data_IF_453594114420
#
_entry.id   IF_453594114420
#
_cell.length_a   1.000
_cell.length_b   1.000
_cell.length_c   1.000
_cell.angle_alpha   90.00
_cell.angle_beta   90.00
_cell.angle_gamma   90.00
#
_symmetry.space_group_name_H-M   'P 1'
#
loop_
_entity.id
_entity.type
_entity.pdbx_description
1 polymer ?
#
# COMPACT_ATOMS: atom_id res chain seq x y z
N UNK A 1 24.08 18.48 12.35
CA UNK A 1 24.28 18.37 11.23
C UNK A 1 23.71 17.09 10.23
N UNK A 2 22.52 16.97 10.89
CA UNK A 2 22.14 15.18 10.04
C UNK A 2 20.56 15.08 9.54
N UNK A 3 19.98 16.63 9.84
CA UNK A 3 19.00 16.85 9.40
C UNK A 3 18.42 17.35 7.70
N UNK A 4 19.52 17.20 6.87
CA UNK A 4 19.28 17.64 5.49
C UNK A 4 19.10 16.66 4.42
N UNK A 5 20.09 16.07 5.11
CA UNK A 5 20.28 14.50 3.95
C UNK A 5 19.64 13.37 4.00
N UNK A 6 18.70 13.23 5.54
CA UNK A 6 17.76 12.97 5.43
C UNK A 6 15.96 13.54 4.52
N UNK A 7 16.05 13.86 4.99
CA UNK A 7 14.93 15.31 4.03
C UNK A 7 15.04 14.90 2.64
N UNK A 8 16.46 14.82 2.41
CA UNK A 8 16.79 15.15 0.66
C UNK A 8 16.59 13.60 0.06
N UNK A 9 17.09 12.63 0.91
CA UNK A 9 16.54 10.89 0.73
C UNK A 9 14.85 10.76 0.39
N UNK A 10 14.38 11.33 1.44
CA UNK A 10 12.84 11.29 1.83
C UNK A 10 12.25 11.31 0.20
N UNK A 11 12.46 12.62 0.02
CA UNK A 11 11.50 13.17 -1.15
C UNK A 11 12.18 13.35 -2.58
N UNK A 12 13.57 12.48 -2.76
CA UNK A 12 13.68 11.92 -3.89
C UNK A 12 13.34 10.73 -3.99
N UNK A 13 13.15 10.00 -3.37
CA UNK A 13 13.02 8.29 -3.36
C UNK A 13 11.95 7.84 -2.89
N UNK A 14 11.29 7.74 -1.44
CA UNK A 14 9.95 7.46 -0.96
C UNK A 14 8.50 8.18 -1.10
N UNK A 15 8.67 9.66 -1.40
CA UNK A 15 7.92 10.53 -1.90
C UNK A 15 7.22 10.14 -3.56
N UNK A 16 8.75 9.27 -4.57
CA UNK A 16 8.81 9.09 -5.39
C UNK A 16 8.18 7.86 -6.00
N UNK A 17 8.74 6.67 -5.24
CA UNK A 17 7.94 5.07 -5.19
C UNK A 17 5.80 5.16 -4.57
N UNK A 18 5.46 5.79 -4.24
CA UNK A 18 4.10 6.34 -3.83
C UNK A 18 3.46 7.09 -4.92
N UNK A 19 4.23 7.45 -6.06
CA UNK A 19 3.24 8.25 -7.17
C UNK A 19 3.63 7.02 -8.49
N UNK A 20 2.45 6.59 -9.02
CA UNK A 20 2.54 6.58 -10.39
C UNK A 20 3.21 7.59 -11.53
N UNK A 21 3.06 8.58 -11.58
CA UNK A 21 3.57 9.84 -11.79
C UNK A 21 4.03 10.88 -11.15
N UNK A 22 5.22 10.97 -10.75
CA UNK A 22 5.33 12.16 -9.74
C UNK A 22 5.45 13.57 -10.87
N UNK A 23 4.97 14.08 -10.24
CA UNK A 23 4.65 15.68 -10.97
C UNK A 23 5.04 17.04 -9.53
N UNK A 24 5.62 17.99 -9.88
CA UNK A 24 6.06 18.58 -8.70
C UNK A 24 4.50 18.99 -8.15
N UNK A 25 3.43 19.50 -8.52
CA UNK A 25 2.30 19.81 -7.78
C UNK A 25 1.31 18.49 -7.53
N UNK A 26 1.58 17.41 -8.10
CA UNK A 26 0.88 16.16 -8.23
C UNK A 26 1.07 14.92 -7.03
N UNK A 27 2.24 15.25 -6.63
CA UNK A 27 1.89 14.35 -5.17
C UNK A 27 1.74 15.30 -4.22
N UNK A 28 1.04 14.23 -3.51
CA UNK A 28 0.70 14.26 -2.46
C UNK A 28 1.55 14.30 -1.62
N UNK A 29 2.13 13.09 -1.40
CA UNK A 29 3.22 13.04 -0.67
C UNK A 29 4.49 13.85 -0.05
N UNK A 30 4.84 14.50 -1.21
CA UNK A 30 5.67 15.85 -0.62
C UNK A 30 4.99 17.22 -0.10
N UNK A 31 3.41 17.13 0.19
CA UNK A 31 3.12 17.79 1.08
C UNK A 31 3.03 17.48 2.36
N UNK A 32 3.26 16.20 3.14
CA UNK A 32 3.64 15.57 3.99
C UNK A 32 4.89 15.84 4.75
N UNK A 33 5.89 16.52 3.87
CA UNK A 33 6.91 16.05 4.39
C UNK A 33 7.43 17.61 5.18
N UNK A 34 7.15 18.78 5.21
CA UNK A 34 6.54 19.83 6.02
C UNK A 34 6.13 19.69 7.08
N UNK A 35 5.16 18.46 7.44
CA UNK A 35 4.31 18.33 8.56
C UNK A 35 4.67 17.12 9.14
N UNK A 36 5.30 16.53 8.35
CA UNK A 36 6.51 15.29 9.76
C UNK A 36 7.45 16.26 10.75
N UNK A 37 7.84 17.34 10.57
CA UNK A 37 8.45 18.37 11.19
C UNK A 37 7.66 18.61 12.01
N UNK A 38 6.73 18.87 12.29
CA UNK A 38 5.65 19.31 13.00
C UNK A 38 4.65 18.02 14.03
N UNK A 39 4.77 16.96 13.73
CA UNK A 39 3.92 15.75 13.92
C UNK A 39 4.53 14.68 14.14
N UNK A 40 5.21 14.28 15.04
CA UNK A 40 5.86 13.12 15.88
C UNK A 40 5.67 11.89 14.85
N UNK A 41 4.27 11.14 15.07
CA UNK A 41 4.01 10.48 14.61
C UNK A 41 3.89 10.06 13.20
N UNK A 42 4.01 11.04 12.41
CA UNK A 42 4.14 11.37 10.87
C UNK A 42 5.64 10.75 10.51
N UNK A 43 6.54 11.85 11.26
CA UNK A 43 7.92 11.91 11.74
C UNK A 43 8.67 10.34 11.42
N UNK A 44 7.60 9.01 12.39
CA UNK A 44 8.29 8.15 13.33
C UNK A 44 8.23 7.27 11.57
N UNK A 45 6.76 7.32 11.61
CA UNK A 45 6.53 6.44 10.52
C UNK A 45 7.28 6.19 8.69
N UNK A 46 7.52 7.67 8.60
CA UNK A 46 8.20 7.95 7.18
C UNK A 46 9.74 7.79 7.61
N UNK A 47 10.41 7.26 8.86
CA UNK A 47 11.24 7.14 9.44
C UNK A 47 11.11 5.13 9.17
N UNK A 48 10.34 5.03 9.90
CA UNK A 48 10.26 3.26 9.20
C UNK A 48 10.12 2.96 7.86
N UNK A 49 9.39 3.94 7.21
CA UNK A 49 8.76 3.58 5.86
C UNK A 49 10.47 3.61 5.33
N UNK A 50 11.07 4.45 5.36
CA UNK A 50 12.14 4.69 4.69
C UNK A 50 13.60 4.18 5.27
N UNK A 51 13.41 3.55 6.38
CA UNK A 51 14.52 2.32 6.73
C UNK A 51 14.41 0.94 6.02
N UNK A 52 13.08 0.67 5.80
CA UNK A 52 12.93 -0.82 5.35
C UNK A 52 12.68 -0.64 3.80
N UNK A 53 12.46 0.35 3.34
CA UNK A 53 12.81 0.97 1.36
C UNK A 53 14.31 0.39 1.40
N UNK A 54 14.95 1.29 2.58
CA UNK A 54 16.68 1.28 2.68
C UNK A 54 16.98 -0.54 2.75
N UNK A 55 16.31 -0.94 3.45
CA UNK A 55 16.61 -2.42 3.61
C UNK A 55 16.38 -3.40 2.94
N UNK A 56 15.61 -2.84 1.87
CA UNK A 56 15.17 -4.24 0.96
C UNK A 56 16.61 -3.80 -0.81
N UNK A 57 16.21 -2.53 -0.73
CA UNK A 57 17.73 -1.86 -1.61
C UNK A 57 18.54 -2.31 -1.40
N UNK A 58 19.22 -2.19 -0.25
CA UNK A 58 20.43 -2.96 -0.10
C UNK A 58 20.76 -4.35 -0.04
N UNK A 59 19.53 -5.36 -0.23
CA UNK A 59 19.35 -6.46 0.18
C UNK A 59 19.88 -6.93 -1.80
N UNK A 60 18.61 -6.60 -2.04
CA UNK A 60 18.50 -6.63 -3.57
C UNK A 60 20.22 -6.94 -4.69
N UNK A 61 20.07 -8.20 -5.36
CA UNK A 61 21.08 -8.27 -6.46
C UNK A 61 21.78 -7.17 -7.42
N UNK A 62 21.02 -6.37 -7.88
CA UNK A 62 21.11 -5.84 -8.81
C UNK A 62 21.87 -4.48 -8.60
N UNK A 63 21.71 -3.47 -7.17
CA UNK A 63 22.39 -2.38 -6.68
C UNK A 63 23.70 -2.81 -6.59
N UNK A 64 24.05 -4.21 -6.44
CA UNK A 64 25.78 -4.19 -6.28
C UNK A 64 26.34 -3.94 -7.43
N UNK A 65 25.57 -3.98 -8.24
CA UNK A 65 26.92 -3.70 -10.00
C UNK A 65 27.28 -2.31 -10.47
N UNK A 66 27.23 -1.21 -9.25
CA UNK A 66 27.44 0.20 -10.15
C UNK A 66 28.41 0.24 -8.85
N UNK A 67 29.82 0.24 -9.03
CA UNK A 67 30.75 1.71 -8.93
C UNK A 67 31.38 1.36 -7.46
N UNK A 68 31.06 -0.07 -6.70
CA UNK A 68 32.20 0.20 -5.41
C UNK A 68 32.88 -0.15 -5.55
N UNK A 69 34.25 0.36 -5.97
CA UNK A 69 35.50 0.37 -5.67
C UNK A 69 36.21 -0.09 -4.78
N UNK A 70 35.76 -1.16 -3.64
CA UNK A 70 36.25 -2.00 -2.49
C UNK A 70 35.31 -2.19 -1.30
N UNK A 71 34.23 -1.98 -1.59
CA UNK A 71 33.59 -2.43 -0.66
C UNK A 71 32.91 -4.10 -0.51
N UNK A 72 33.38 -5.09 0.15
CA UNK A 72 32.73 -6.23 0.22
C UNK A 72 31.05 -6.33 0.14
N UNK A 73 30.91 -7.14 -0.42
CA UNK A 73 29.26 -7.57 -0.94
C UNK A 73 28.65 -7.91 0.42
N UNK A 74 29.41 -8.44 1.72
CA UNK A 74 29.24 -8.67 3.21
C UNK A 74 28.89 -7.23 3.97
N UNK A 75 29.39 -6.25 3.31
CA UNK A 75 29.16 -4.63 3.81
C UNK A 75 27.75 -3.92 3.97
N UNK A 76 27.41 -4.22 2.22
CA UNK A 76 25.87 -4.61 1.68
C UNK A 76 24.81 -4.99 2.40
N UNK A 77 24.89 -6.11 3.09
CA UNK A 77 23.93 -7.36 3.48
C UNK A 77 24.19 -6.59 4.95
N UNK A 78 25.24 -6.17 5.58
CA UNK A 78 25.37 -5.64 6.95
C UNK A 78 24.49 -4.00 7.11
N UNK A 79 24.59 -3.53 6.56
CA UNK A 79 23.75 -2.20 6.37
C UNK A 79 22.77 -2.11 5.95
N UNK A 80 22.05 -3.25 5.12
CA UNK A 80 20.45 -3.77 5.23
C UNK A 80 20.15 -4.59 5.96
N UNK A 81 21.44 -5.02 7.10
CA UNK A 81 20.49 -5.53 8.10
C UNK A 81 20.32 -4.49 9.49
N UNK A 82 20.80 -3.42 9.07
CA UNK A 82 20.87 -2.49 9.94
C UNK A 82 20.15 -1.55 9.95
N UNK A 83 19.19 -1.10 8.10
CA UNK A 83 18.43 -1.02 8.31
C UNK A 83 16.97 -1.64 8.91
N UNK A 84 16.94 -2.75 8.41
CA UNK A 84 16.11 -3.55 8.89
C UNK A 84 15.32 -3.14 10.43
N UNK A 85 16.82 -3.02 11.14
CA UNK A 85 16.37 -3.00 12.59
C UNK A 85 16.34 -1.89 13.04
N UNK A 86 16.17 -0.84 12.47
CA UNK A 86 16.09 0.63 12.57
C UNK A 86 14.63 0.28 11.88
N UNK A 87 14.00 0.09 10.80
CA UNK A 87 12.85 0.21 10.49
C UNK A 87 11.91 -0.75 11.58
N UNK A 88 12.02 -1.79 12.05
CA UNK A 88 11.47 -2.48 12.98
C UNK A 88 11.33 -1.63 14.30
N UNK A 89 12.38 -0.75 15.32
CA UNK A 89 12.47 0.03 15.97
C UNK A 89 10.92 1.55 15.70
N UNK A 90 11.45 1.93 14.51
CA UNK A 90 10.59 3.05 14.05
C UNK A 90 9.15 2.60 14.14
N UNK A 91 8.43 1.21 13.33
CA UNK A 91 7.58 1.02 13.40
C UNK A 91 6.92 0.72 14.65
N UNK A 92 7.43 -0.10 15.71
CA UNK A 92 7.31 -0.58 16.82
C UNK A 92 7.00 0.72 17.70
N UNK A 93 7.63 1.66 17.95
CA UNK A 93 7.31 3.04 18.20
C UNK A 93 6.29 4.09 17.48
N UNK A 94 5.91 3.57 16.53
CA UNK A 94 4.78 3.99 15.52
C UNK A 94 3.39 3.58 15.76
N UNK A 95 3.57 2.37 15.61
CA UNK A 95 2.38 1.53 16.43
C UNK A 95 1.88 2.11 18.03
N UNK A 96 2.86 2.13 18.97
CA UNK A 96 2.65 2.64 20.49
C UNK A 96 2.05 3.85 20.03
N UNK A 97 2.75 5.19 19.84
CA UNK A 97 1.76 6.14 19.46
C UNK A 97 0.54 6.22 18.31
N UNK A 98 0.49 5.46 17.39
CA UNK A 98 -0.93 5.43 16.71
C UNK A 98 -2.31 4.38 17.58
N UNK A 99 -1.64 3.59 18.68
CA UNK A 99 -3.04 3.76 19.67
C UNK A 99 -3.19 4.85 20.65
N UNK A 100 -2.31 6.19 20.50
CA UNK A 100 -3.01 6.75 21.33
C UNK A 100 -3.75 7.87 20.83
N UNK A 101 -3.23 8.34 19.11
CA UNK A 101 -3.97 8.86 18.38
C UNK A 101 -4.94 8.18 17.63
N UNK A 102 -5.21 7.15 17.88
CA UNK A 102 -6.65 6.85 17.25
C UNK A 102 -7.62 6.57 18.46
N UNK A 103 -7.17 7.03 19.99
CA UNK A 103 -8.17 7.63 20.76
C UNK A 103 -8.23 8.78 20.75
N UNK A 104 -7.36 9.04 20.74
CA UNK A 104 -7.58 10.94 20.77
C UNK A 104 -7.14 11.71 19.82
N UNK A 105 -8.25 11.58 17.96
CA UNK A 105 -7.85 12.05 17.24
C UNK A 105 -8.42 13.85 17.35
N UNK A 106 -8.03 14.32 17.14
CA UNK A 106 -7.74 16.11 16.95
C UNK A 106 -7.94 15.84 15.04
N UNK A 107 -8.89 16.99 14.82
CA UNK A 107 -9.61 17.87 13.84
C UNK A 107 -8.48 17.98 13.30
N UNK A 108 -7.22 18.51 13.73
CA UNK A 108 -6.04 19.16 13.17
C UNK A 108 -5.18 18.44 13.00
N UNK A 109 -4.86 17.32 13.71
CA UNK A 109 -4.03 16.15 13.34
C UNK A 109 -4.41 15.05 12.30
N UNK A 110 -5.82 15.21 12.04
CA UNK A 110 -6.49 13.96 11.26
C UNK A 110 -5.37 13.74 9.91
N UNK A 111 -5.06 14.35 9.39
CA UNK A 111 -4.49 14.09 7.99
C UNK A 111 -2.65 13.53 8.33
N UNK A 112 -2.16 13.56 9.26
CA UNK A 112 -0.78 13.63 9.42
C UNK A 112 -0.84 11.89 10.21
N UNK A 113 -2.56 11.68 11.03
CA UNK A 113 -2.28 10.61 11.50
C UNK A 113 -2.97 9.58 10.45
N UNK A 114 -3.34 10.38 9.22
CA UNK A 114 -4.59 9.48 8.28
C UNK A 114 -2.64 9.29 7.47
N UNK A 115 -2.08 9.85 7.18
CA UNK A 115 -1.04 9.97 6.66
C UNK A 115 0.17 8.79 6.92
N UNK A 116 0.14 8.31 7.97
CA UNK A 116 0.57 7.74 9.36
C UNK A 116 0.18 6.16 9.33
N UNK A 117 -1.07 6.38 8.98
CA UNK A 117 -1.97 5.14 8.58
C UNK A 117 -1.33 4.34 7.48
N UNK A 118 -1.39 5.16 6.65
CA UNK A 118 -0.98 5.14 4.86
C UNK A 118 0.36 4.23 5.28
N UNK A 119 1.11 4.82 5.78
CA UNK A 119 2.65 4.22 5.54
C UNK A 119 3.13 3.01 6.31
N UNK A 120 2.11 3.25 7.50
CA UNK A 120 2.05 1.71 8.25
C UNK A 120 1.45 0.70 7.35
N UNK A 121 0.46 0.83 6.86
CA UNK A 121 -0.19 -0.49 6.25
C UNK A 121 0.47 -0.64 4.70
N UNK A 122 1.09 0.33 4.12
CA UNK A 122 2.61 -0.15 3.18
C UNK A 122 3.35 -0.89 4.06
N UNK A 123 4.04 -0.64 4.51
CA UNK A 123 4.84 -1.18 5.44
C UNK A 123 4.78 -2.68 5.79
N UNK A 124 3.49 -3.12 6.15
CA UNK A 124 3.06 -4.36 6.48
C UNK A 124 2.77 -4.98 5.07
N UNK A 125 2.42 -4.48 4.28
CA UNK A 125 2.13 -4.50 2.37
C UNK A 125 3.84 -5.20 2.18
N UNK A 126 5.02 -4.06 2.65
CA UNK A 126 6.04 -4.52 1.83
C UNK A 126 6.77 -5.55 2.69
N UNK A 127 6.65 -5.37 4.18
CA UNK A 127 7.65 -6.48 4.57
C UNK A 127 7.75 -7.71 4.65
N UNK A 128 6.70 -8.59 4.24
CA UNK A 128 7.32 -10.16 4.62
C UNK A 128 6.52 -11.29 3.38
N UNK A 129 6.70 -12.32 3.36
CA UNK A 129 6.70 -13.99 2.65
C UNK A 129 5.62 -14.14 3.79
N UNK A 130 5.22 -15.71 3.40
CA UNK A 130 4.73 -16.39 3.73
C UNK A 130 3.67 -16.30 5.03
N UNK A 131 2.32 -15.88 4.37
CA UNK A 131 1.19 -15.64 5.02
C UNK A 131 0.71 -15.16 6.29
N UNK A 132 1.40 -14.48 6.45
CA UNK A 132 1.43 -13.20 7.80
C UNK A 132 1.09 -11.99 7.55
N UNK A 133 0.92 -11.50 5.76
CA UNK A 133 0.13 -10.55 5.17
C UNK A 133 -1.31 -10.60 5.50
N UNK A 134 -2.03 -11.41 6.06
CA UNK A 134 -3.35 -11.49 6.21
C UNK A 134 -3.99 -10.73 7.41
N UNK A 135 -3.21 -11.25 8.36
CA UNK A 135 -3.49 -10.84 9.96
C UNK A 135 -3.03 -9.07 9.76
N UNK A 136 -2.07 -8.59 8.99
CA UNK A 136 -1.79 -6.99 8.79
C UNK A 136 -2.51 -6.58 7.68
N UNK A 137 -3.30 -7.01 6.84
CA UNK A 137 -4.02 -6.27 5.72
C UNK A 137 -5.81 -6.36 6.92
N UNK A 138 -5.62 -7.22 7.64
CA UNK A 138 -7.23 -6.87 8.44
C UNK A 138 -6.80 -5.99 9.42
N UNK A 139 -5.74 -6.11 10.09
CA UNK A 139 -5.43 -5.16 10.76
C UNK A 139 -5.44 -3.62 10.17
N UNK A 140 -4.88 -3.67 9.07
CA UNK A 140 -4.97 -1.98 8.46
C UNK A 140 -6.85 -1.93 8.07
N UNK A 141 -7.53 -2.51 7.53
CA UNK A 141 -9.17 -2.13 7.37
C UNK A 141 -9.04 -1.64 8.37
N UNK A 142 -9.10 -2.46 9.46
CA UNK A 142 -9.67 -2.43 10.91
C UNK A 142 -9.14 -0.60 11.40
N UNK A 143 -7.96 -0.64 11.18
CA UNK A 143 -7.74 1.25 11.27
C UNK A 143 -8.24 2.04 10.25
N UNK A 144 -7.98 1.63 9.27
CA UNK A 144 -8.76 2.80 8.50
C UNK A 144 -10.50 2.81 8.37
N UNK A 145 -11.03 2.08 9.32
CA UNK A 145 -12.86 2.03 9.22
C UNK A 145 -12.79 2.82 10.42
N UNK A 146 -11.62 2.86 11.14
CA UNK A 146 -11.96 4.02 12.40
C UNK A 146 -11.80 5.58 11.91
N UNK A 147 -11.09 5.92 10.67
CA UNK A 147 -11.27 7.23 10.17
C UNK A 147 -12.16 7.12 8.78
N UNK A 148 -13.01 6.36 8.29
CA UNK A 148 -13.85 6.57 7.11
C UNK A 148 -14.53 8.03 7.16
N UNK A 149 -15.35 8.39 8.08
CA UNK A 149 -15.67 9.68 8.38
C UNK A 149 -14.66 10.74 8.17
N UNK A 150 -13.17 11.03 8.15
CA UNK A 150 -12.36 11.85 8.32
C UNK A 150 -11.66 11.70 7.17
N UNK A 151 -11.59 10.27 5.73
CA UNK A 151 -11.44 9.99 5.15
C UNK A 151 -11.87 10.80 3.83
N UNK A 152 -13.60 11.08 3.94
CA UNK A 152 -14.80 11.90 2.98
C UNK A 152 -14.06 13.22 3.44
N UNK A 153 -13.39 13.97 3.96
CA UNK A 153 -13.09 15.09 3.99
C UNK A 153 -11.44 15.24 3.86
N UNK A 154 -10.78 13.97 3.63
CA UNK A 154 -9.00 14.44 3.53
C UNK A 154 -8.38 14.19 2.38
N UNK A 155 -9.65 15.09 1.20
CA UNK A 155 -9.17 15.44 0.22
C UNK A 155 -8.37 13.91 -0.75
N UNK A 156 -7.06 14.75 -1.84
CA UNK A 156 -6.71 13.43 -2.41
C UNK A 156 -5.66 12.17 -1.92
N UNK A 157 -5.13 12.22 -0.85
CA UNK A 157 -4.85 11.44 0.04
C UNK A 157 -5.00 10.51 0.05
N UNK A 158 -6.37 10.77 0.52
CA UNK A 158 -7.76 9.84 1.07
C UNK A 158 -7.97 8.35 0.03
N UNK A 159 -7.67 9.61 -1.32
CA UNK A 159 -7.74 8.82 -2.61
C UNK A 159 -6.74 7.70 -2.63
N UNK A 160 -5.88 8.06 -2.47
CA UNK A 160 -4.29 7.26 -2.86
C UNK A 160 -4.55 6.46 -1.55
N UNK A 161 -5.40 6.64 -0.38
CA UNK A 161 -5.29 5.62 0.53
C UNK A 161 -6.32 4.63 0.17
N UNK A 162 -7.29 5.01 -0.23
CA UNK A 162 -8.67 4.01 -0.75
C UNK A 162 -8.02 3.60 -1.94
N UNK A 163 -6.85 3.72 -2.94
CA UNK A 163 -6.50 3.49 -3.91
C UNK A 163 -6.06 1.62 -3.77
N UNK A 164 -4.76 2.18 -2.87
CA UNK A 164 -3.33 1.39 -2.47
C UNK A 164 -4.24 -0.02 -1.98
N UNK A 165 -5.08 0.68 -0.99
CA UNK A 165 -5.72 -0.80 0.24
C UNK A 165 -6.79 -1.12 -1.03
N UNK A 166 -7.50 -0.78 -1.62
CA UNK A 166 -8.46 -1.21 -2.70
C UNK A 166 -7.68 -2.63 -3.01
N UNK A 167 -6.92 -1.74 -4.13
CA UNK A 167 -5.65 -2.62 -4.73
C UNK A 167 -5.29 -4.06 -3.93
N UNK A 168 -4.61 -3.71 -2.47
CA UNK A 168 -4.22 -4.92 -1.66
C UNK A 168 -5.62 -5.82 -1.70
N UNK A 169 -6.63 -5.35 -1.22
CA UNK A 169 -7.51 -6.23 -1.01
C UNK A 169 -8.55 -7.13 -2.19
N UNK A 170 -8.40 -6.48 -3.22
CA UNK A 170 -8.43 -7.53 -4.88
C UNK A 170 -7.34 -8.69 -4.66
N UNK A 171 -6.18 -8.06 -4.87
CA UNK A 171 -5.19 -9.01 -5.00
C UNK A 171 -5.02 -10.42 -3.86
N UNK A 172 -5.20 -9.50 -2.26
CA UNK A 172 -5.28 -10.68 -1.14
C UNK A 172 -6.86 -11.27 -1.89
N UNK A 173 -7.85 -10.98 -2.08
CA UNK A 173 -9.04 -12.01 -2.18
C UNK A 173 -8.52 -13.04 -3.51
N UNK A 174 -7.57 -12.79 -4.74
CA UNK A 174 -7.09 -13.42 -5.52
C UNK A 174 -6.90 -14.93 -4.54
N UNK A 175 -5.84 -14.49 -3.78
CA UNK A 175 -4.60 -15.21 -2.80
C UNK A 175 -5.78 -16.21 -1.81
N UNK A 176 -6.74 -16.10 -1.17
CA UNK A 176 -7.52 -16.61 -0.46
C UNK A 176 -9.09 -17.32 -1.23
N UNK A 177 -8.99 -18.52 -0.53
CA UNK A 177 -10.08 -19.55 -0.58
C UNK A 177 -11.22 -19.72 0.63
N UNK A 178 -11.44 -18.08 1.03
CA UNK A 178 -12.28 -18.03 1.70
C UNK A 178 -12.61 -16.42 2.19
N UNK A 179 -14.32 -15.97 2.23
CA UNK A 179 -14.57 -14.78 2.38
C UNK A 179 -14.12 -14.02 3.37
N UNK A 180 -12.74 -14.36 4.20
CA UNK A 180 -12.35 -13.75 4.95
C UNK A 180 -12.27 -12.09 5.00
N UNK A 181 -12.96 -11.91 4.29
CA UNK A 181 -12.45 -9.75 4.30
C UNK A 181 -14.10 -9.26 3.97
N UNK A 182 -14.39 -9.32 4.76
CA UNK A 182 -15.94 -8.31 4.81
C UNK A 182 -15.53 -7.07 4.03
N UNK A 183 -15.24 -6.62 2.73
CA UNK A 183 -15.00 -6.01 1.86
C UNK A 183 -16.62 -4.96 2.15
N UNK A 184 -17.22 -5.37 2.54
CA UNK A 184 -18.68 -4.63 2.20
C UNK A 184 -19.00 -3.55 3.71
N UNK A 185 -18.08 -3.69 4.74
CA UNK A 185 -18.24 -2.56 5.60
C UNK A 185 -17.05 -1.36 4.74
N UNK A 186 -16.33 -1.73 3.94
CA UNK A 186 -15.47 -0.53 3.25
C UNK A 186 -15.65 0.46 2.17
N UNK A 187 -16.11 -1.27 1.48
CA UNK A 187 -16.30 -0.54 0.10
C UNK A 187 -17.99 -0.90 0.12
N UNK A 188 -18.85 0.26 0.31
CA UNK A 188 -20.15 0.19 -0.11
C UNK A 188 -20.40 -0.20 -1.58
N UNK A 189 -21.07 -0.96 -2.05
CA UNK A 189 -20.91 -1.24 -3.36
C UNK A 189 -21.07 -0.31 -4.21
N UNK A 190 -21.87 1.00 -4.01
CA UNK A 190 -22.46 1.81 -5.54
C UNK A 190 -21.14 3.15 -5.71
N UNK A 191 -19.95 2.90 -5.31
CA UNK A 191 -19.10 3.81 -6.03
C UNK A 191 -17.69 3.06 -6.45
N UNK A 192 -18.18 1.68 -6.48
CA UNK A 192 -17.03 0.80 -6.12
C UNK A 192 -15.98 0.92 -7.87
N UNK A 193 -16.73 0.92 -9.03
CA UNK A 193 -16.16 1.07 -10.33
C UNK A 193 -15.44 2.57 -10.01
N UNK A 194 -15.96 3.59 -9.31
CA UNK A 194 -15.41 5.04 -9.71
C UNK A 194 -13.80 4.86 -8.24
N UNK A 195 -14.17 4.35 -7.29
CA UNK A 195 -12.85 4.26 -6.53
C UNK A 195 -12.15 3.48 -7.28
N UNK A 196 -12.36 2.08 -8.39
CA UNK A 196 -11.34 1.56 -8.37
C UNK A 196 -10.83 2.42 -10.20
N UNK A 197 -11.50 3.14 -10.77
CA UNK A 197 -11.03 4.44 -11.88
C UNK A 197 -9.68 5.33 -11.24
N UNK A 198 -9.93 6.05 -9.95
CA UNK A 198 -9.61 6.63 -9.25
C UNK A 198 -8.41 5.94 -8.45
N UNK A 199 -8.44 4.77 -8.08
CA UNK A 199 -6.79 3.66 -7.72
C UNK A 199 -6.09 3.18 -8.92
N UNK A 200 -6.79 3.41 -10.53
CA UNK A 200 -5.55 2.90 -11.55
C UNK A 200 -5.04 4.80 -11.61
N UNK A 201 -6.15 5.82 -11.29
CA UNK A 201 -5.07 6.86 -11.48
C UNK A 201 -3.95 7.21 -10.31
N UNK A 202 -4.31 6.55 -9.18
CA UNK A 202 -3.07 7.39 -8.53
C UNK A 202 -2.28 6.59 -7.42
N UNK A 203 -2.67 4.87 -7.50
CA UNK A 203 -1.97 4.18 -7.22
C UNK A 203 -0.25 3.93 -7.50
N UNK A 204 0.04 3.39 -7.12
CA UNK A 204 2.25 3.13 -6.84
C UNK A 204 2.04 1.96 -7.74
N UNK A 205 1.36 1.02 -7.77
CA UNK A 205 0.79 -0.41 -8.12
C UNK A 205 0.89 -0.38 -9.61
N UNK A 206 0.19 0.69 -10.25
CA UNK A 206 0.14 0.86 -11.55
C UNK A 206 -0.80 -0.24 -12.22
N UNK A 207 -1.37 -1.23 -11.67
CA UNK A 207 -2.67 -2.06 -12.03
C UNK A 207 -3.45 -1.56 -13.31
N UNK A 208 -3.93 -2.23 -14.17
CA UNK A 208 -5.46 -1.55 -14.81
C UNK A 208 -6.51 -1.42 -14.20
N UNK A 209 -7.40 -0.63 -14.44
CA UNK A 209 -8.91 -0.71 -13.42
C UNK A 209 -9.60 -2.38 -14.09
N UNK A 210 -9.48 -2.20 -15.46
CA UNK A 210 -10.40 -3.30 -15.90
C UNK A 210 -9.67 -4.92 -15.72
N UNK A 211 -8.49 -4.75 -15.49
CA UNK A 211 -7.58 -6.01 -14.87
C UNK A 211 -7.93 -6.35 -13.42
N UNK A 212 -8.31 -5.19 -12.49
CA UNK A 212 -8.34 -5.81 -11.04
C UNK A 212 -9.86 -5.73 -10.91
N UNK A 213 -11.15 -5.19 -12.28
CA UNK A 213 -12.00 -5.81 -12.11
C UNK A 213 -12.16 -7.10 -12.47
N UNK A 214 -11.41 -7.82 -13.31
CA UNK A 214 -11.37 -9.36 -13.28
C UNK A 214 -10.75 -10.03 -12.95
N UNK A 215 -9.82 -9.62 -11.48
CA UNK A 215 -9.50 -10.64 -10.47
C UNK A 215 -10.01 -10.79 -9.32
N UNK A 216 -10.99 -9.42 -9.12
CA UNK A 216 -12.33 -9.43 -8.25
C UNK A 216 -13.35 -10.19 -8.61
N UNK A 217 -13.70 -10.39 -9.96
CA UNK A 217 -14.81 -10.87 -10.15
C UNK A 217 -14.29 -12.68 -10.12
N UNK A 218 -13.03 -12.59 -10.20
CA UNK A 218 -12.66 -14.54 -10.72
C UNK A 218 -12.66 -14.71 -8.72
N UNK A 219 -11.81 -13.94 -8.25
CA UNK A 219 -11.92 -14.15 -6.73
C UNK A 219 -13.37 -14.52 -6.26
N UNK A 220 -14.27 -13.73 -6.50
CA UNK A 220 -15.89 -13.90 -6.20
C UNK A 220 -16.48 -15.29 -6.87
N UNK A 221 -16.25 -15.36 -7.86
CA UNK A 221 -16.12 -16.57 -8.36
C UNK A 221 -15.58 -18.10 -7.79
N UNK A 222 -14.48 -18.15 -7.60
CA UNK A 222 -13.54 -18.98 -6.89
C UNK A 222 -14.10 -19.36 -5.13
N UNK A 223 -15.19 -17.97 -4.59
CA UNK A 223 -15.35 -18.33 -3.41
C UNK A 223 -16.54 -18.65 -3.56
N UNK A 224 -17.56 -19.15 -3.88
CA UNK A 224 -18.73 -19.32 -4.20
C UNK A 224 -19.61 -20.55 -4.20
N UNK A 225 -19.82 -20.82 -3.11
CA UNK A 225 -20.23 -21.94 -2.37
C UNK A 225 -20.82 -23.12 -3.51
N UNK A 226 -20.35 -24.16 -3.88
CA UNK A 226 -20.91 -25.30 -4.86
C UNK A 226 -21.83 -26.11 -4.52
N UNK A 227 -22.84 -25.55 -5.35
CA UNK A 227 -23.67 -26.47 -5.88
C UNK A 227 -24.01 -27.20 -7.11
N UNK A 228 -24.13 -28.34 -7.05
CA UNK A 228 -23.72 -29.42 -8.34
C UNK A 228 -24.72 -29.33 -9.86
N UNK A 229 -25.40 -28.39 -9.83
CA UNK A 229 -25.82 -27.98 -10.59
C UNK A 229 -25.69 -26.29 -11.33
N UNK A 230 -24.58 -25.79 -10.98
CA UNK A 230 -23.75 -24.48 -11.18
C UNK A 230 -22.64 -24.67 -12.05
N UNK A 231 -22.45 -25.70 -11.77
CA UNK A 231 -20.97 -25.90 -12.65
C UNK A 231 -20.89 -25.50 -14.24
N UNK A 232 -21.74 -25.62 -14.88
CA UNK A 232 -21.30 -24.89 -16.47
C UNK A 232 -21.69 -23.62 -16.13
N UNK A 233 -22.65 -23.23 -15.36
CA UNK A 233 -22.75 -21.28 -15.29
C UNK A 233 -20.92 -20.79 -15.02
N UNK A 234 -20.58 -21.34 -13.86
CA UNK A 234 -19.46 -21.41 -13.17
C UNK A 234 -18.13 -21.42 -14.51
N UNK A 235 -17.84 -22.51 -15.19
CA UNK A 235 -16.91 -22.46 -16.11
C UNK A 235 -17.11 -21.60 -17.27
N UNK A 236 -18.17 -20.82 -17.53
CA UNK A 236 -18.85 -20.44 -19.06
C UNK A 236 -18.37 -18.84 -17.98
N UNK A 237 -18.66 -18.43 -16.88
CA UNK A 237 -18.37 -16.77 -16.20
C UNK A 237 -16.93 -16.96 -16.19
N UNK A 238 -15.92 -18.22 -16.18
CA UNK A 238 -14.39 -18.22 -15.48
C UNK A 238 -14.12 -17.81 -17.32
N UNK A 239 -14.39 -18.22 -18.19
CA UNK A 239 -13.98 -18.80 -18.96
C UNK A 239 -14.21 -17.17 -20.29
N UNK A 240 -15.25 -16.08 -19.51
CA UNK A 240 -15.12 -14.97 -19.75
C UNK A 240 -15.05 -14.23 -19.46
N UNK A 241 -13.53 -13.78 -17.91
CA UNK A 241 -13.46 -13.66 -17.40
C UNK A 241 -11.81 -13.55 -17.83
N UNK A 242 -11.26 -15.11 -18.66
CA UNK A 242 -10.15 -15.02 -19.02
C UNK A 242 -10.02 -14.50 -20.03
N UNK A 243 -10.88 -14.94 -21.15
CA UNK A 243 -10.92 -13.62 -22.49
C UNK A 243 -10.68 -12.38 -21.68
N UNK A 244 -11.53 -11.81 -21.18
CA UNK A 244 -11.27 -10.72 -21.01
C UNK A 244 -10.19 -10.01 -20.36
N UNK A 245 -8.92 -11.14 -19.34
CA UNK A 245 -7.87 -10.60 -19.20
C UNK A 245 -7.04 -10.90 -20.60
N UNK A 246 -6.87 -11.68 -21.17
CA UNK A 246 -6.51 -12.01 -22.44
C UNK A 246 -6.68 -11.23 -23.38
N UNK A 247 -7.82 -10.56 -24.04
CA UNK A 247 -7.96 -9.22 -24.71
C UNK A 247 -7.79 -7.84 -24.53
N UNK A 248 -6.67 -7.78 -22.71
CA UNK A 248 -6.79 -6.60 -22.12
C UNK A 248 -5.32 -5.88 -23.41
N UNK A 249 -5.61 -4.56 -23.76
CA UNK A 249 -4.76 -4.46 -24.26
C UNK A 249 -3.84 -3.09 -23.86
N UNK A 250 -2.47 -3.99 -23.08
CA UNK A 250 -1.83 -3.36 -21.89
C UNK A 250 -0.84 -1.96 -22.76
N UNK A 251 -0.69 -1.95 -24.08
CA UNK A 251 -0.04 -0.71 -24.91
C UNK A 251 -0.93 0.25 -25.28
N UNK A 252 -2.08 0.12 -25.35
CA UNK A 252 -3.02 1.18 -25.15
C UNK A 252 -3.33 1.74 -24.13
N UNK A 253 -3.09 1.15 -22.87
CA UNK A 253 -2.84 1.48 -21.55
C UNK A 253 -2.17 2.74 -20.67
N UNK A 254 -0.72 2.26 -21.42
CA UNK A 254 0.13 2.68 -20.39
C UNK A 254 0.99 4.08 -21.23
#
# INVERSE_FOLDING_TARGET
MTSTDDSATVDQRVCREYVSRDTPQGNPFRNLLPQAGTHPLLQITIVATSASHMSHLLRLPLCRSGHDNGGSAASGSERGQRAYRHALAAKHKALGMMRNAVVNIHPDDCGAVLASVFFLVDLELMERGRASWKAHLKGAGRILSLFQPTLASAGPLADYLSADYLIYAIMASVFMASPAFDTDSFFRPSPFSRTLKRAAAHSHICCPPDILSVLLAAATLSNTPGDSSDNEQIIAAASTLFESAHTFDVDAWA
#
